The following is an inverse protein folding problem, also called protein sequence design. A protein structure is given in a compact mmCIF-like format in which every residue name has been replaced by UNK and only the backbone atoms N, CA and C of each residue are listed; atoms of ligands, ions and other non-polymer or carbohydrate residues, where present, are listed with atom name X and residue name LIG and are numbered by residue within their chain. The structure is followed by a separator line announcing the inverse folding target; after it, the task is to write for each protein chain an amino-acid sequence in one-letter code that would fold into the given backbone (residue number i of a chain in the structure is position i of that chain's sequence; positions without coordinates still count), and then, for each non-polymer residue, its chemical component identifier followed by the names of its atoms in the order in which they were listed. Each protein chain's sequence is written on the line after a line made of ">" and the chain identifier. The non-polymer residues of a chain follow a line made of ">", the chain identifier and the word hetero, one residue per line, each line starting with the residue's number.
data_IF_068406702677
#
_entry.id   IF_068406702677
#
_cell.length_a   1.000
_cell.length_b   1.000
_cell.length_c   1.000
_cell.angle_alpha   90.00
_cell.angle_beta   90.00
_cell.angle_gamma   90.00
#
_symmetry.space_group_name_H-M   'P 1'
#
loop_
_entity.id
_entity.type
_entity.pdbx_description
1 polymer ?
#
# COMPACT_ATOMS: atom_id res chain seq x y z
N UNK A 1 43.59 -47.03 -16.74
CA UNK A 1 43.21 -46.48 -15.36
C UNK A 1 42.42 -45.83 -14.94
N UNK A 2 41.49 -45.26 -15.38
CA UNK A 2 40.72 -44.07 -15.15
C UNK A 2 39.77 -44.46 -14.10
N UNK A 3 39.82 -43.57 -12.52
CA UNK A 3 38.71 -43.47 -11.36
C UNK A 3 37.83 -42.35 -12.15
N UNK A 4 36.85 -43.19 -12.00
CA UNK A 4 35.18 -42.18 -11.86
C UNK A 4 35.10 -42.09 -10.83
N UNK A 5 35.45 -40.74 -10.76
CA UNK A 5 34.54 -39.39 -9.32
C UNK A 5 33.09 -39.65 -9.05
N UNK A 6 32.66 -40.42 -8.69
CA UNK A 6 31.04 -39.99 -8.25
C UNK A 6 30.76 -38.77 -8.04
N UNK A 7 29.83 -38.03 -8.50
CA UNK A 7 29.45 -36.55 -8.06
C UNK A 7 28.78 -36.84 -6.90
N UNK A 8 28.95 -36.67 -5.70
CA UNK A 8 27.99 -36.69 -4.39
C UNK A 8 26.54 -35.68 -4.83
N UNK A 9 25.53 -36.61 -4.68
CA UNK A 9 23.92 -35.70 -5.14
C UNK A 9 23.58 -34.92 -3.98
N UNK A 10 24.45 -34.62 -2.96
CA UNK A 10 24.21 -33.45 -1.78
C UNK A 10 24.33 -31.77 -2.25
N UNK A 11 25.04 -31.75 -3.77
CA UNK A 11 25.30 -30.38 -3.94
C UNK A 11 24.37 -29.93 -5.11
N UNK A 12 23.57 -31.10 -5.64
CA UNK A 12 22.27 -30.39 -6.35
C UNK A 12 21.06 -29.84 -5.80
N UNK A 13 20.58 -30.61 -4.63
CA UNK A 13 19.48 -29.71 -3.45
C UNK A 13 19.72 -28.39 -3.04
N UNK A 14 20.99 -27.99 -3.02
CA UNK A 14 21.03 -26.65 -2.21
C UNK A 14 20.97 -26.00 -3.51
N UNK A 15 21.45 -26.34 -4.93
CA UNK A 15 21.17 -25.40 -5.70
C UNK A 15 19.74 -25.37 -6.41
N UNK A 16 19.14 -26.25 -6.36
CA UNK A 16 17.96 -26.64 -6.67
C UNK A 16 17.06 -25.50 -5.72
N UNK A 17 17.25 -25.41 -4.65
CA UNK A 17 16.22 -24.58 -3.39
C UNK A 17 16.74 -23.29 -3.32
N UNK A 18 17.87 -22.70 -3.56
CA UNK A 18 18.31 -21.34 -4.54
C UNK A 18 17.67 -21.13 -5.64
N UNK A 19 17.55 -21.48 -6.81
CA UNK A 19 16.63 -21.71 -8.00
C UNK A 19 15.02 -21.33 -7.43
N UNK A 20 14.93 -22.43 -7.15
CA UNK A 20 13.71 -21.93 -6.65
C UNK A 20 13.15 -20.94 -4.95
N UNK A 21 13.82 -20.42 -4.85
CA UNK A 21 14.17 -19.20 -3.51
C UNK A 21 13.74 -17.88 -5.05
N UNK A 22 15.05 -18.25 -5.67
CA UNK A 22 15.33 -16.81 -7.56
C UNK A 22 13.86 -16.73 -7.30
N UNK A 23 13.00 -17.68 -8.16
CA UNK A 23 12.12 -17.99 -9.14
C UNK A 23 10.83 -17.59 -8.25
N UNK A 24 10.79 -17.78 -6.96
CA UNK A 24 10.00 -16.90 -5.89
C UNK A 24 9.88 -15.58 -5.89
N UNK A 25 10.95 -15.44 -5.86
CA UNK A 25 11.34 -13.84 -6.11
C UNK A 25 11.02 -13.35 -6.88
N UNK A 26 11.61 -13.61 -8.28
CA UNK A 26 11.19 -12.98 -9.83
C UNK A 26 9.46 -13.05 -9.83
N UNK A 27 8.69 -13.68 -9.18
CA UNK A 27 7.15 -13.77 -8.99
C UNK A 27 6.36 -12.73 -8.32
N UNK A 28 7.55 -12.45 -7.54
CA UNK A 28 6.99 -11.09 -6.03
C UNK A 28 7.29 -9.81 -7.06
N UNK A 29 8.25 -9.61 -7.86
CA UNK A 29 8.80 -8.46 -8.56
C UNK A 29 8.02 -7.43 -8.93
N UNK A 30 6.91 -8.13 -9.86
CA UNK A 30 5.73 -7.62 -10.45
C UNK A 30 4.69 -7.28 -9.97
N UNK A 31 4.91 -7.12 -8.63
CA UNK A 31 3.59 -6.51 -8.27
C UNK A 31 4.27 -4.69 -7.70
N UNK A 32 3.81 -3.84 -8.65
CA UNK A 32 3.92 -2.39 -8.25
C UNK A 32 2.51 -2.21 -7.63
N UNK A 33 3.04 -0.95 -6.35
CA UNK A 33 2.35 -0.41 -5.82
C UNK A 33 2.35 0.87 -6.48
N UNK A 34 1.45 1.78 -6.78
CA UNK A 34 1.65 3.01 -6.77
C UNK A 34 1.02 4.61 -6.35
N UNK A 35 1.67 4.72 -5.57
CA UNK A 35 1.16 6.62 -4.55
C UNK A 35 1.20 7.43 -5.95
N UNK A 36 -0.44 8.26 -5.82
CA UNK A 36 -0.16 9.98 -6.48
C UNK A 36 -0.63 10.50 -5.20
N UNK A 37 0.12 11.58 -5.08
CA UNK A 37 -0.06 12.87 -3.86
C UNK A 37 -1.14 13.82 -4.69
N UNK A 38 -1.90 14.19 -4.05
CA UNK A 38 -2.67 15.28 -4.17
C UNK A 38 -2.72 16.13 -3.44
N UNK A 39 -2.69 17.55 -3.80
CA UNK A 39 -2.48 18.79 -2.36
C UNK A 39 -3.73 20.01 -2.69
N UNK A 40 -4.36 20.52 -1.90
CA UNK A 40 -5.11 21.15 -2.17
C UNK A 40 -4.94 22.73 -2.46
N UNK A 41 -5.48 23.19 -3.64
CA UNK A 41 -5.13 24.38 -3.67
C UNK A 41 -5.63 25.46 -3.09
N UNK A 42 -5.41 27.15 -3.08
CA UNK A 42 -5.96 27.48 -2.22
C UNK A 42 -7.61 28.39 -2.85
N UNK A 43 -7.81 27.56 -4.05
CA UNK A 43 -9.18 27.63 -4.64
C UNK A 43 -10.05 26.59 -4.32
N UNK A 44 -9.67 25.56 -3.24
CA UNK A 44 -10.13 24.42 -2.71
C UNK A 44 -10.31 23.28 -3.79
N UNK A 45 -9.35 23.46 -4.85
CA UNK A 45 -9.36 22.26 -5.82
C UNK A 45 -8.02 21.34 -5.52
N UNK A 46 -8.60 19.71 -5.51
CA UNK A 46 -7.44 18.87 -5.33
C UNK A 46 -6.54 18.44 -6.48
N UNK A 47 -5.60 18.92 -6.66
CA UNK A 47 -4.26 18.82 -7.74
C UNK A 47 -3.60 17.73 -7.61
N UNK A 48 -3.24 16.95 -8.56
CA UNK A 48 -1.94 15.63 -8.36
C UNK A 48 -0.72 16.62 -8.14
N UNK A 49 -0.27 16.29 -7.15
CA UNK A 49 1.86 16.65 -7.48
C UNK A 49 2.27 15.97 -7.71
N UNK A 50 3.06 16.08 -9.04
CA UNK A 50 3.67 15.19 -9.62
C UNK A 50 3.36 13.95 -10.59
N UNK A 51 3.57 13.02 -10.66
CA UNK A 51 3.64 11.85 -11.59
C UNK A 51 3.43 10.43 -10.38
N UNK A 52 2.75 9.71 -10.46
CA UNK A 52 2.24 8.54 -9.39
C UNK A 52 3.74 8.02 -9.16
N UNK A 53 4.20 7.90 -7.86
CA UNK A 53 5.22 7.00 -7.38
C UNK A 53 5.59 5.65 -7.14
N UNK A 54 6.38 5.22 -7.90
CA UNK A 54 6.04 3.55 -7.19
C UNK A 54 6.65 3.89 -5.62
N UNK A 55 5.95 2.73 -4.88
CA UNK A 55 6.44 2.62 -3.23
C UNK A 55 7.81 1.76 -3.67
N UNK A 56 8.22 0.85 -4.40
CA UNK A 56 9.12 0.36 -4.20
C UNK A 56 10.42 0.88 -5.04
N UNK A 57 10.51 1.60 -5.97
CA UNK A 57 11.33 2.32 -7.10
C UNK A 57 12.01 3.77 -6.63
N UNK A 58 10.59 4.42 -6.11
CA UNK A 58 10.75 5.86 -5.99
C UNK A 58 11.27 6.62 -4.54
N UNK A 59 11.53 5.82 -4.20
CA UNK A 59 11.76 6.11 -2.29
C UNK A 59 12.93 4.80 -2.05
N UNK A 60 14.31 5.63 -3.03
CA UNK A 60 15.60 5.22 -2.98
C UNK A 60 15.80 3.56 -3.49
N UNK A 61 14.56 2.92 -3.80
CA UNK A 61 14.47 1.71 -3.83
C UNK A 61 14.85 0.69 -2.56
N UNK A 62 15.13 1.04 -1.35
CA UNK A 62 14.53 0.90 0.14
C UNK A 62 13.30 0.17 0.36
N UNK A 63 12.25 0.69 0.38
CA UNK A 63 11.15 0.78 0.62
C UNK A 63 10.45 -0.68 0.06
N UNK A 64 9.53 -1.34 0.74
CA UNK A 64 9.58 -2.44 0.30
C UNK A 64 8.04 -3.14 0.94
N UNK A 65 6.87 -2.86 0.11
CA UNK A 65 5.64 -3.09 0.80
C UNK A 65 5.53 -4.40 1.89
N UNK A 66 4.86 -4.42 2.69
CA UNK A 66 4.33 -5.54 3.46
C UNK A 66 3.31 -5.90 3.56
N UNK A 67 2.02 -5.21 3.58
CA UNK A 67 0.99 -5.47 3.87
C UNK A 67 -0.30 -4.00 3.55
N UNK A 68 -1.34 -4.05 3.40
CA UNK A 68 -2.39 -2.89 3.62
C UNK A 68 -3.48 -3.38 4.55
N UNK A 69 -3.74 -3.37 5.63
CA UNK A 69 -4.48 -3.73 6.76
C UNK A 69 -6.01 -2.88 6.10
N UNK A 70 -7.46 -4.27 6.21
CA UNK A 70 -8.09 -2.80 6.29
C UNK A 70 -8.84 -2.75 4.47
N UNK A 71 -8.16 -2.87 3.34
CA UNK A 71 -8.34 -2.31 2.36
C UNK A 71 -9.58 -2.74 1.65
N UNK A 72 -9.74 -3.83 2.28
CA UNK A 72 -10.94 -4.69 1.45
C UNK A 72 -11.73 -4.62 2.73
N UNK A 73 -11.50 -4.02 3.57
CA UNK A 73 -13.18 -3.21 4.43
C UNK A 73 -13.93 -2.46 3.85
N UNK A 74 -15.36 -2.79 4.00
CA UNK A 74 -16.30 -1.95 3.43
C UNK A 74 -16.79 -1.20 4.53
N UNK A 75 -16.91 0.14 4.44
CA UNK A 75 -17.52 1.12 5.48
C UNK A 75 -19.03 0.74 5.11
N UNK A 76 -19.65 0.99 6.33
CA UNK A 76 -21.32 0.71 6.54
C UNK A 76 -21.75 1.20 5.41
N UNK A 77 -22.79 1.18 4.92
CA UNK A 77 -23.62 1.96 3.65
C UNK A 77 -24.85 2.88 4.65
N UNK A 78 -24.18 3.94 4.06
CA UNK A 78 -25.03 5.46 4.63
C UNK A 78 -26.62 5.10 3.74
N UNK A 79 -27.76 6.01 4.47
CA UNK A 79 -28.63 6.13 3.86
C UNK A 79 -29.47 4.58 3.89
N UNK A 80 -29.48 3.90 4.12
CA UNK A 80 -30.38 2.93 4.79
C UNK A 80 -30.88 2.64 5.91
N UNK A 81 -32.28 2.87 6.09
CA UNK A 81 -33.07 2.86 7.02
C UNK A 81 -33.90 1.71 7.45
N UNK A 82 -34.08 1.12 8.25
CA UNK A 82 -34.82 0.45 8.92
C UNK A 82 -36.35 1.07 9.41
N UNK A 83 -37.57 0.58 9.24
CA UNK A 83 -38.54 0.68 10.08
C UNK A 83 -39.54 -0.86 10.62
N UNK A 84 -39.51 -1.10 12.46
CA UNK A 84 -40.15 -2.31 12.35
C UNK A 84 -41.51 -1.49 12.63
N UNK A 85 -42.49 -2.38 12.30
CA UNK A 85 -44.15 -2.37 12.50
C UNK A 85 -44.23 -3.15 13.92
N UNK A 86 -45.27 -2.69 14.64
CA UNK A 86 -45.35 -3.58 15.96
C UNK A 86 -46.22 -4.61 15.42
N UNK A 87 -47.18 -4.24 14.61
CA UNK A 87 -48.50 -5.13 13.88
C UNK A 87 -48.14 -6.18 12.94
N UNK A 88 -46.92 -6.10 12.63
CA UNK A 88 -46.63 -7.35 11.43
C UNK A 88 -44.93 -7.92 11.52
N UNK A 89 -44.49 -8.29 12.12
CA UNK A 89 -43.14 -8.91 12.03
C UNK A 89 -42.42 -8.53 11.13
N UNK A 90 -42.90 -7.63 10.12
CA UNK A 90 -42.01 -7.09 9.12
C UNK A 90 -41.14 -6.52 9.36
N UNK A 91 -40.04 -6.07 9.25
CA UNK A 91 -38.95 -5.13 8.85
C UNK A 91 -39.07 -4.44 7.43
N UNK A 92 -39.63 -3.20 6.97
CA UNK A 92 -38.84 -2.58 5.98
C UNK A 92 -38.00 -1.50 5.87
N UNK A 93 -37.09 -2.06 4.92
CA UNK A 93 -35.61 -1.73 4.17
C UNK A 93 -35.97 -0.53 3.60
N UNK A 94 -35.70 0.97 3.68
CA UNK A 94 -35.30 1.55 2.95
C UNK A 94 -34.06 1.88 2.30
N UNK A 95 -33.15 1.56 0.84
CA UNK A 95 -32.09 2.16 0.69
C UNK A 95 -32.13 3.28 -0.47
N UNK A 96 -31.38 4.00 0.01
CA UNK A 96 -31.13 5.43 -0.72
C UNK A 96 -30.20 4.44 -2.43
N UNK A 97 -30.79 4.92 -2.97
CA UNK A 97 -29.85 4.35 -4.49
C UNK A 97 -28.47 4.67 -4.56
N UNK A 98 -28.28 5.93 -4.16
CA UNK A 98 -26.69 6.46 -4.91
C UNK A 98 -26.35 6.58 -2.95
N UNK A 99 -26.62 5.89 -2.13
CA UNK A 99 -26.12 5.33 -0.59
C UNK A 99 -24.55 5.33 -1.29
N UNK A 100 -23.77 6.18 -0.54
CA UNK A 100 -22.01 6.22 0.00
C UNK A 100 -21.94 5.50 1.48
N UNK A 101 -21.05 5.06 1.88
CA UNK A 101 -20.07 4.12 2.59
C UNK A 101 -19.33 5.55 3.65
N UNK A 102 -19.27 4.95 4.64
CA UNK A 102 -18.64 5.32 5.44
C UNK A 102 -16.90 5.43 5.87
N UNK A 103 -16.31 6.17 5.13
CA UNK A 103 -14.96 6.08 5.54
C UNK A 103 -14.65 4.71 6.61
N UNK A 104 -13.55 3.91 6.08
CA UNK A 104 -13.05 3.33 6.68
C UNK A 104 -11.40 3.19 7.29
N UNK A 105 -10.98 2.95 8.20
CA UNK A 105 -9.28 2.71 8.88
C UNK A 105 -8.76 1.80 8.31
N UNK A 106 -7.30 1.71 7.50
CA UNK A 106 -6.54 0.91 7.01
C UNK A 106 -5.15 1.29 7.75
N UNK A 107 -4.47 0.19 7.44
CA UNK A 107 -3.39 0.13 8.14
C UNK A 107 -1.87 0.06 6.80
N UNK A 108 -1.42 0.69 6.23
CA UNK A 108 -0.28 0.58 5.38
C UNK A 108 1.26 -0.24 6.35
N UNK A 109 1.45 -0.97 5.63
CA UNK A 109 2.54 -1.15 6.69
C UNK A 109 3.85 -1.57 5.54
N UNK A 110 5.29 -1.24 5.67
CA UNK A 110 6.28 -1.05 5.07
C UNK A 110 7.39 -1.72 5.50
N UNK A 111 8.51 -2.05 4.69
CA UNK A 111 9.79 -2.61 5.27
C UNK A 111 10.52 -1.44 4.82
N UNK A 112 11.43 -0.74 5.50
CA UNK A 112 12.86 -0.46 5.03
C UNK A 112 14.11 -0.50 5.35
N UNK A 113 14.65 -0.44 4.29
CA UNK A 113 16.05 -1.27 4.00
C UNK A 113 17.06 -0.29 4.01
N UNK A 114 18.31 -0.51 4.79
CA UNK A 114 19.20 0.67 4.55
C UNK A 114 20.10 0.87 2.89
N UNK A 115 19.96 -0.40 2.42
CA UNK A 115 20.50 -0.22 1.10
C UNK A 115 19.48 -0.82 0.28
N UNK A 116 19.74 -0.85 -1.35
CA UNK A 116 18.57 -1.47 -2.32
C UNK A 116 19.20 -2.94 -2.23
N UNK A 117 18.25 -3.54 -1.92
CA UNK A 117 18.61 -5.01 -1.73
C UNK A 117 18.81 -5.78 -3.12
N UNK A 118 18.81 -4.70 -4.78
CA UNK A 118 19.18 -5.41 -6.06
C UNK A 118 20.29 -4.93 -6.14
N UNK A 119 21.23 -4.05 -5.23
CA UNK A 119 22.79 -3.53 -5.49
C UNK A 119 23.58 -4.37 -4.26
N UNK A 120 25.10 -4.67 -4.79
CA UNK A 120 25.95 -5.13 -4.35
C UNK A 120 27.11 -3.96 -3.49
N UNK A 121 26.14 -3.11 -3.13
CA UNK A 121 27.05 -1.69 -2.20
C UNK A 121 27.19 -2.76 -0.89
N UNK A 122 28.61 -2.16 -0.35
CA UNK A 122 28.92 -3.18 0.86
C UNK A 122 28.77 -1.48 2.01
N UNK A 123 27.83 -1.53 2.39
CA UNK A 123 27.43 -0.36 3.58
C UNK A 123 27.74 -0.57 4.94
N UNK A 124 28.49 0.35 5.80
CA UNK A 124 28.36 0.26 7.27
C UNK A 124 26.94 0.01 8.25
N UNK A 125 27.34 -0.89 9.01
CA UNK A 125 25.59 -0.86 9.90
C UNK A 125 25.37 0.98 10.30
N UNK A 126 26.04 1.63 10.46
CA UNK A 126 25.71 2.89 10.39
C UNK A 126 25.30 3.69 9.33
N UNK A 127 25.68 3.42 8.79
CA UNK A 127 25.60 4.12 7.05
C UNK A 127 23.92 3.67 6.60
N UNK A 128 23.77 2.40 6.84
CA UNK A 128 22.51 1.35 6.87
C UNK A 128 21.34 2.20 7.58
N UNK A 129 21.74 2.00 8.78
CA UNK A 129 20.58 3.13 9.86
C UNK A 129 20.15 4.58 9.20
N UNK A 130 21.35 5.30 9.25
CA UNK A 130 21.07 6.55 8.67
C UNK A 130 19.86 6.63 7.32
N UNK A 131 20.26 5.65 6.30
CA UNK A 131 19.41 5.55 5.19
C UNK A 131 18.31 5.05 4.99
N UNK A 132 17.71 4.55 6.07
CA UNK A 132 16.33 3.98 6.56
C UNK A 132 16.00 4.63 7.25
N UNK A 133 16.58 5.50 8.22
CA UNK A 133 15.70 7.02 8.97
C UNK A 133 15.33 7.59 7.15
N UNK A 134 16.28 8.16 6.61
CA UNK A 134 15.93 8.93 6.06
C UNK A 134 14.87 8.51 4.74
N UNK A 135 14.94 7.78 4.40
CA UNK A 135 14.06 6.87 3.13
C UNK A 135 12.55 6.69 3.94
N UNK A 136 12.68 6.83 5.13
CA UNK A 136 11.05 6.68 5.84
C UNK A 136 10.62 8.18 6.06
N UNK A 137 11.32 9.31 5.97
CA UNK A 137 11.43 10.46 6.72
C UNK A 137 10.79 10.85 5.26
N UNK A 138 11.26 10.32 4.23
CA UNK A 138 11.10 10.95 2.82
C UNK A 138 9.43 10.17 2.69
N UNK A 139 9.47 9.27 2.38
CA UNK A 139 8.50 8.36 2.48
C UNK A 139 6.97 9.26 3.23
N UNK A 140 7.56 9.27 4.46
CA UNK A 140 6.21 9.81 5.35
C UNK A 140 6.10 11.47 5.33
N UNK A 141 6.79 12.28 4.59
CA UNK A 141 6.26 13.81 4.14
C UNK A 141 5.84 13.83 2.85
N UNK A 142 6.20 12.70 1.96
CA UNK A 142 5.03 12.37 0.60
C UNK A 142 3.83 12.12 1.08
N UNK A 143 3.53 11.70 2.28
CA UNK A 143 2.23 10.96 2.42
C UNK A 143 1.39 12.00 3.32
N UNK A 144 2.37 12.32 4.23
CA UNK A 144 1.67 13.58 5.22
C UNK A 144 1.23 14.98 4.53
N UNK A 145 -0.11 15.37 5.23
CA UNK A 145 -1.01 16.21 5.01
C UNK A 145 -1.38 16.90 3.80
N UNK A 146 -2.07 15.47 2.84
CA UNK A 146 -2.51 14.91 1.80
C UNK A 146 -3.32 13.92 1.65
N UNK A 147 -4.01 13.86 0.21
CA UNK A 147 -4.39 13.57 -0.21
C UNK A 147 -3.86 12.42 -0.86
N UNK A 148 -4.10 10.65 -0.70
CA UNK A 148 -3.30 9.96 -1.47
C UNK A 148 -4.07 8.94 -2.38
N UNK A 149 -3.88 9.29 -3.63
CA UNK A 149 -4.54 7.64 -4.47
C UNK A 149 -3.54 6.72 -4.61
N UNK A 150 -3.74 5.90 -4.15
CA UNK A 150 -3.29 4.15 -3.97
C UNK A 150 -4.10 3.34 -5.15
N UNK A 151 -2.94 3.05 -5.67
CA UNK A 151 -3.02 1.88 -7.25
C UNK A 151 -2.40 0.45 -7.05
N UNK A 152 -3.16 -0.66 -7.10
CA UNK A 152 -2.65 -1.74 -6.98
C UNK A 152 -2.84 -2.63 -8.56
N UNK A 153 -1.80 -2.33 -9.00
CA UNK A 153 -2.11 -2.85 -10.40
C UNK A 153 -1.54 -4.19 -11.00
N UNK A 154 -1.40 -5.11 -9.58
CA UNK A 154 -2.08 -6.68 -9.95
C UNK A 154 -3.20 -7.19 -9.55
N UNK A 155 -4.43 -6.10 -9.00
CA UNK A 155 -5.10 -6.22 -8.45
C UNK A 155 -6.55 -5.73 -9.30
N UNK A 156 -5.92 -4.64 -10.27
CA UNK A 156 -6.53 -3.72 -10.86
C UNK A 156 -7.71 -2.93 -9.97
N UNK A 157 -7.18 -2.55 -8.63
CA UNK A 157 -7.73 -1.58 -7.70
C UNK A 157 -7.14 -0.01 -7.36
N UNK A 158 -8.04 0.61 -6.98
CA UNK A 158 -7.55 1.71 -6.37
C UNK A 158 -8.90 2.31 -5.16
N UNK A 159 -8.11 3.22 -4.55
CA UNK A 159 -8.40 4.05 -2.88
C UNK A 159 -7.89 5.12 -3.25
N UNK A 160 -8.80 5.88 -1.99
CA UNK A 160 -8.68 7.34 -2.20
C UNK A 160 -8.30 7.29 -0.29
N UNK A 161 -6.70 7.52 0.14
CA UNK A 161 -6.39 7.88 1.71
C UNK A 161 -6.23 8.89 2.15
N UNK A 162 -6.39 9.29 3.28
CA UNK A 162 -5.73 10.34 3.72
C UNK A 162 -5.09 9.97 5.22
N UNK A 163 -3.67 10.38 5.69
CA UNK A 163 -3.01 9.98 6.70
C UNK A 163 -3.59 10.35 7.84
N UNK A 164 -3.82 9.47 8.66
CA UNK A 164 -4.62 9.70 10.33
C UNK A 164 -2.84 9.85 11.25
N UNK A 165 -2.41 8.56 11.37
CA UNK A 165 -1.07 8.78 12.05
C UNK A 165 0.31 8.12 11.55
N UNK A 166 1.16 8.05 11.83
CA UNK A 166 1.86 6.93 11.84
C UNK A 166 2.41 5.95 13.19
N UNK A 167 2.82 4.89 12.99
CA UNK A 167 3.26 4.08 14.14
C UNK A 167 4.52 4.67 14.25
N UNK A 168 5.35 4.34 15.67
CA UNK A 168 6.79 4.34 15.71
C UNK A 168 7.43 3.59 14.97
N UNK A 169 8.01 3.51 14.58
CA UNK A 169 8.94 2.25 13.50
C UNK A 169 9.53 1.07 14.51
N UNK A 170 10.04 -0.03 14.81
CA UNK A 170 10.46 -0.49 15.24
C UNK A 170 11.30 -1.45 14.04
N UNK A 171 12.53 -1.13 14.88
CA UNK A 171 14.05 -1.77 13.85
C UNK A 171 14.03 -3.53 14.52
N UNK A 172 14.33 -4.20 13.30
CA UNK A 172 14.96 -5.45 13.27
C UNK A 172 15.72 -6.13 12.55
N UNK A 173 16.33 -7.23 12.76
CA UNK A 173 17.51 -7.63 11.77
C UNK A 173 17.17 -9.03 11.34
N UNK A 174 16.88 -9.07 9.43
CA UNK A 174 16.83 -10.06 8.84
C UNK A 174 18.12 -10.71 8.33
N UNK A 175 18.76 -11.56 8.57
CA UNK A 175 20.00 -12.45 8.45
C UNK A 175 21.36 -11.52 8.11
N UNK A 176 21.84 -10.43 9.71
CA UNK A 176 22.67 -9.80 9.72
C UNK A 176 21.99 -8.26 8.74
N UNK A 177 20.89 -8.15 8.14
CA UNK A 177 20.17 -7.16 7.21
C UNK A 177 19.68 -5.88 8.43
N UNK A 178 19.83 -5.17 9.04
CA UNK A 178 18.89 -4.55 9.70
C UNK A 178 17.41 -3.58 8.53
N UNK A 179 16.86 -3.59 9.34
CA UNK A 179 15.41 -2.80 8.64
C UNK A 179 14.67 -2.14 9.88
N UNK A 180 13.95 -1.28 8.98
CA UNK A 180 12.89 -0.39 9.89
C UNK A 180 11.54 -1.34 9.83
N UNK A 181 10.43 -1.69 10.52
CA UNK A 181 9.23 -1.71 10.15
C UNK A 181 8.41 -0.74 10.16
N UNK A 182 7.98 0.17 9.80
CA UNK A 182 6.68 1.01 9.69
C UNK A 182 5.76 1.34 9.51
N UNK A 183 4.80 1.80 9.87
CA UNK A 183 3.41 1.63 9.86
C UNK A 183 2.40 2.90 9.44
N UNK A 184 1.28 3.25 8.79
CA UNK A 184 1.07 4.51 8.47
C UNK A 184 -0.62 3.78 8.87
N UNK A 185 -1.28 4.27 9.45
CA UNK A 185 -2.29 4.29 9.57
C UNK A 185 -3.35 5.28 8.61
N UNK A 186 -4.44 5.18 7.69
CA UNK A 186 -4.84 5.71 6.66
C UNK A 186 -6.19 5.55 6.71
N UNK A 187 -7.10 6.63 6.63
CA UNK A 187 -8.76 6.36 6.42
C UNK A 187 -8.52 6.53 4.88
N UNK A 188 -9.48 5.28 4.65
CA UNK A 188 -10.11 5.18 3.28
C UNK A 188 -11.83 6.05 3.32
N UNK A 189 -11.14 7.42 2.37
CA UNK A 189 -12.07 8.33 2.32
C UNK A 189 -13.88 7.67 1.54
N UNK A 190 -13.65 7.19 0.81
CA UNK A 190 -15.01 5.93 0.00
C UNK A 190 -15.34 4.98 0.80
N UNK A 191 -14.41 4.40 1.81
CA UNK A 191 -15.15 3.08 2.46
C UNK A 191 -15.13 2.02 1.80
N UNK A 192 -14.34 2.30 0.71
CA UNK A 192 -14.28 0.90 -0.37
C UNK A 192 -12.97 1.31 -1.24
N UNK A 193 -12.84 0.10 -1.96
CA UNK A 193 -12.24 0.16 -3.31
C UNK A 193 -12.85 -0.27 -4.62
N UNK A 194 -11.83 0.86 -5.94
CA UNK A 194 -12.95 1.20 -7.04
C UNK A 194 -11.84 0.18 -7.79
N UNK A 195 -12.52 0.00 -8.86
CA UNK A 195 -11.51 -0.70 -10.16
C UNK A 195 -10.44 0.28 -10.78
N UNK A 196 -9.66 0.11 -11.06
CA UNK A 196 -8.91 0.95 -11.84
C UNK A 196 -9.05 1.81 -12.79
N UNK A 197 -10.11 1.58 -13.86
CA UNK A 197 -10.41 1.97 -14.96
C UNK A 197 -11.83 2.91 -14.42
N UNK A 198 -12.19 2.98 -12.74
CA UNK A 198 -13.30 3.80 -12.43
C UNK A 198 -12.79 5.09 -12.67
N UNK A 199 -13.48 6.32 -12.68
CA UNK A 199 -13.11 7.54 -12.82
C UNK A 199 -14.12 8.53 -11.51
N UNK A 200 -14.20 7.95 -10.27
CA UNK A 200 -15.30 8.49 -9.53
C UNK A 200 -14.11 8.99 -8.64
N UNK A 201 -13.05 8.08 -8.54
CA UNK A 201 -12.23 9.07 -7.57
C UNK A 201 -11.81 10.43 -7.90
N UNK A 202 -11.43 10.25 -9.92
CA UNK A 202 -10.62 11.79 -10.28
C UNK A 202 -11.85 12.23 -10.05
N UNK A 203 -13.12 12.18 -10.62
CA UNK A 203 -14.20 13.04 -10.24
C UNK A 203 -14.50 13.65 -9.48
N UNK A 204 -14.72 12.89 -8.23
CA UNK A 204 -14.30 13.54 -7.02
C UNK A 204 -13.31 14.61 -6.57
N UNK A 205 -11.99 14.74 -6.70
CA UNK A 205 -11.61 15.22 -6.63
C UNK A 205 -10.99 16.54 -7.69
N UNK A 206 -11.81 16.44 -8.61
CA UNK A 206 -12.02 17.58 -9.65
C UNK A 206 -12.79 18.40 -8.93
N UNK A 207 -13.96 18.13 -8.58
CA UNK A 207 -14.95 18.80 -7.91
C UNK A 207 -14.75 19.10 -6.49
N UNK A 208 -13.57 19.23 -6.16
CA UNK A 208 -13.16 20.21 -4.82
C UNK A 208 -13.30 18.90 -3.35
N UNK A 209 -14.06 17.70 -3.90
CA UNK A 209 -14.35 16.89 -2.52
C UNK A 209 -15.77 16.70 -1.72
N UNK A 210 -16.47 17.28 -3.07
CA UNK A 210 -17.98 17.49 -3.61
C UNK A 210 -18.38 16.37 -4.32
N UNK A 211 -19.46 15.53 -3.28
CA UNK A 211 -20.64 14.29 -4.24
C UNK A 211 -21.22 15.68 -5.43
N UNK A 212 -21.34 15.52 -6.83
CA UNK A 212 -22.03 16.05 -7.47
C UNK A 212 -23.36 15.24 -7.14
N UNK A 213 -23.95 16.33 -6.92
CA UNK A 213 -25.81 16.03 -6.91
C UNK A 213 -25.99 16.22 -8.24
N UNK A 214 -26.01 14.79 -8.87
CA UNK A 214 -26.47 14.80 -10.40
C UNK A 214 -28.24 15.04 -10.21
#
# INVERSE_FOLDING_TARGET
>A
MLKNGVCSSKACNACLYVLTLYSKRNLMADKKFYIQRYTKSEQGVWTSDGTPKSLEDDFGGVVRYKSMAGLNSKGKQKGVYTESYAETNALRVFVDPNATHESTTCTLSVYVFGYNINTTTSLTIEEQTKNMEAAWDELYAYLEGSLILWKDDYRQRKALFMVQDACEPSSDVIKNTPYLQCSVKLVNIFGRTFDSTSTTIEDWLKNGGKVSNG
#
